data_IF_583316936531
#
_entry.id   IF_583316936531
#
_cell.length_a   1.000
_cell.length_b   1.000
_cell.length_c   1.000
_cell.angle_alpha   90.00
_cell.angle_beta   90.00
_cell.angle_gamma   90.00
#
_symmetry.space_group_name_H-M   'P 1'
#
loop_
_entity.id
_entity.type
_entity.pdbx_description
1 polymer ?
#
# COMPACT_ATOMS: atom_id res chain seq x y z
N UNK A 1 -19.10 -6.00 -21.99
CA UNK A 1 -17.58 -6.70 -22.55
C UNK A 1 -16.85 -6.05 -23.28
N UNK A 2 -16.55 -4.76 -23.87
CA UNK A 2 -15.80 -4.04 -24.49
C UNK A 2 -15.20 -2.77 -23.32
N UNK A 3 -15.93 -2.42 -22.59
CA UNK A 3 -15.52 -1.89 -21.12
C UNK A 3 -14.88 -2.31 -20.38
N UNK A 4 -15.34 -3.79 -19.79
CA UNK A 4 -14.79 -4.91 -19.07
C UNK A 4 -13.05 -4.76 -19.61
N UNK A 5 -12.66 -5.26 -20.89
CA UNK A 5 -11.40 -5.12 -20.87
C UNK A 5 -10.86 -4.04 -20.52
N UNK A 6 -11.18 -2.75 -21.54
CA UNK A 6 -10.52 -1.23 -20.76
C UNK A 6 -10.26 -1.34 -19.05
N UNK A 7 -11.21 -1.20 -18.06
CA UNK A 7 -10.87 -1.30 -17.28
C UNK A 7 -9.94 -2.11 -16.70
N UNK A 8 -10.09 -3.62 -16.97
CA UNK A 8 -8.76 -4.38 -16.78
C UNK A 8 -7.61 -4.19 -17.32
N UNK A 9 -7.36 -3.19 -18.25
CA UNK A 9 -6.22 -2.92 -18.84
C UNK A 9 -5.69 -1.54 -17.91
N UNK A 10 -6.53 -0.70 -18.18
CA UNK A 10 -6.36 0.28 -17.02
C UNK A 10 -5.75 0.37 -15.25
N UNK A 11 -6.53 -0.83 -14.61
CA UNK A 11 -6.11 -1.54 -13.16
C UNK A 11 -4.71 -1.85 -13.84
N UNK A 12 -4.27 -2.87 -14.65
CA UNK A 12 -3.36 -3.34 -14.95
C UNK A 12 -2.04 -2.56 -15.14
N UNK A 13 -2.60 -1.41 -16.08
CA UNK A 13 -1.61 -0.61 -16.35
C UNK A 13 -0.58 0.32 -15.44
N UNK A 14 -2.27 0.71 -14.19
CA UNK A 14 -1.72 1.75 -13.09
C UNK A 14 -0.91 0.47 -11.76
N UNK A 15 -1.09 -0.50 -11.75
CA UNK A 15 -0.48 -1.81 -11.01
C UNK A 15 1.07 -1.55 -11.61
N UNK A 16 1.16 -2.18 -12.70
CA UNK A 16 2.63 -1.72 -13.29
C UNK A 16 2.95 -0.28 -13.09
N UNK A 17 2.59 0.92 -12.82
CA UNK A 17 3.43 1.97 -13.06
C UNK A 17 3.62 2.41 -11.44
N UNK A 18 2.85 1.94 -10.83
CA UNK A 18 3.12 1.99 -9.04
C UNK A 18 4.24 0.90 -8.77
N UNK A 19 4.44 -0.22 -9.83
CA UNK A 19 5.45 -1.16 -9.23
C UNK A 19 6.64 -0.20 -9.91
N UNK A 20 7.00 0.62 -10.76
CA UNK A 20 7.64 1.10 -11.11
C UNK A 20 7.95 2.89 -10.34
N UNK A 21 7.40 2.62 -9.21
CA UNK A 21 8.35 3.96 -8.43
C UNK A 21 9.36 3.52 -8.30
N UNK A 22 10.50 4.39 -9.02
CA UNK A 22 12.08 4.17 -8.50
C UNK A 22 11.74 4.93 -7.27
N UNK A 23 12.45 4.26 -5.59
CA UNK A 23 12.48 4.77 -4.99
C UNK A 23 14.00 5.68 -4.74
N UNK A 24 13.64 6.83 -5.46
CA UNK A 24 14.94 8.14 -5.01
C UNK A 24 14.18 9.15 -4.18
N UNK A 25 13.74 8.56 -2.96
CA UNK A 25 13.10 9.75 -1.79
C UNK A 25 14.60 9.71 -1.11
N UNK A 26 15.22 10.68 -1.59
CA UNK A 26 16.46 11.09 -0.95
C UNK A 26 16.34 12.62 -0.29
N UNK A 27 16.50 12.86 1.00
CA UNK A 27 17.11 14.22 1.80
C UNK A 27 15.96 14.90 2.23
N UNK A 28 15.59 14.62 3.39
CA UNK A 28 15.29 15.46 4.72
C UNK A 28 14.72 14.74 6.20
N UNK A 29 15.60 13.32 6.43
CA UNK A 29 14.81 12.97 7.71
C UNK A 29 16.27 11.94 8.11
N UNK A 30 17.41 12.63 8.54
CA UNK A 30 18.76 12.02 9.09
C UNK A 30 18.77 11.52 10.40
N UNK A 31 17.45 11.75 11.06
CA UNK A 31 17.03 11.10 12.10
C UNK A 31 16.04 10.19 12.64
N UNK A 32 14.62 10.38 12.10
CA UNK A 32 13.70 9.39 11.65
C UNK A 32 13.65 8.61 10.73
N UNK A 33 13.99 7.24 10.66
CA UNK A 33 13.87 6.21 9.97
C UNK A 33 12.86 5.47 10.34
N UNK A 34 11.34 6.77 9.99
CA UNK A 34 10.09 5.98 10.25
C UNK A 34 9.48 4.83 9.39
N UNK A 35 9.70 3.63 10.04
CA UNK A 35 9.41 2.62 8.69
C UNK A 35 7.50 2.44 8.93
N UNK A 36 7.34 1.53 7.66
CA UNK A 36 6.17 1.29 7.94
C UNK A 36 5.32 0.57 9.07
N UNK A 37 7.12 -0.47 10.32
CA UNK A 37 6.92 -0.99 10.85
C UNK A 37 6.47 -0.48 12.30
N UNK A 38 6.23 1.33 12.17
CA UNK A 38 6.27 2.32 13.41
C UNK A 38 4.63 2.64 13.27
N UNK A 39 4.20 1.99 12.68
CA UNK A 39 2.66 2.14 12.43
C UNK A 39 1.52 1.00 12.28
N UNK A 40 0.62 0.88 12.46
CA UNK A 40 -0.55 -0.03 12.74
C UNK A 40 -1.81 0.61 12.08
N UNK A 41 -3.45 -1.02 12.03
CA UNK A 41 -4.13 -0.26 11.95
C UNK A 41 -5.04 -1.41 12.92
N UNK A 42 -6.55 -0.91 13.16
CA UNK A 42 -7.50 -0.87 13.67
C UNK A 42 -8.37 -2.65 12.84
N UNK A 43 -8.48 -3.30 13.51
CA UNK A 43 -9.30 -4.26 12.55
C UNK A 43 -10.76 -3.39 12.31
N UNK A 44 -11.29 -4.25 11.39
CA UNK A 44 -12.96 -3.67 10.73
C UNK A 44 -13.97 -3.70 11.85
N UNK A 45 -13.73 -4.70 12.49
CA UNK A 45 -14.59 -4.88 14.34
C UNK A 45 -14.33 -3.64 15.03
N UNK A 46 -13.30 -3.11 14.82
CA UNK A 46 -12.66 -2.04 16.25
C UNK A 46 -11.84 -2.52 17.20
N UNK A 47 -11.65 -4.37 17.11
CA UNK A 47 -11.19 -4.89 18.85
C UNK A 47 -9.52 -5.26 18.54
N UNK A 48 -9.09 -4.97 17.35
CA UNK A 48 -7.75 -5.29 17.86
C UNK A 48 -7.15 -4.30 16.99
N UNK A 49 -6.39 -4.04 17.74
CA UNK A 49 -5.13 -3.20 16.71
C UNK A 49 -3.82 -4.15 16.23
N UNK A 50 -3.63 -3.88 15.24
CA UNK A 50 -2.26 -4.73 14.23
C UNK A 50 -1.21 -3.51 14.21
N UNK A 51 0.07 -4.53 15.00
CA UNK A 51 1.05 -3.46 14.44
C UNK A 51 1.83 -3.86 12.83
N UNK A 52 1.93 -3.07 12.10
CA UNK A 52 2.32 -3.69 10.68
C UNK A 52 3.68 -4.27 10.86
N UNK A 53 4.33 -4.30 11.85
CA UNK A 53 5.83 -4.60 12.23
C UNK A 53 5.54 -5.71 12.41
N UNK A 54 4.21 -6.76 12.74
CA UNK A 54 4.52 -8.60 12.61
C UNK A 54 4.19 -8.80 10.93
N UNK A 55 4.29 -8.22 9.73
CA UNK A 55 4.23 -8.38 8.42
C UNK A 55 6.39 -7.98 7.96
N UNK A 56 6.46 -8.00 9.40
CA UNK A 56 8.49 -7.69 8.57
C UNK A 56 9.02 -8.71 7.66
N UNK A 57 9.40 -8.80 6.65
CA UNK A 57 10.28 -9.72 5.84
C UNK A 57 9.02 -9.90 4.33
N UNK A 58 7.68 -9.41 5.02
CA UNK A 58 7.00 -9.50 3.42
C UNK A 58 6.28 -8.35 2.99
N UNK A 59 6.18 -8.60 1.54
CA UNK A 59 5.56 -7.85 0.49
C UNK A 59 4.24 -7.34 1.15
N UNK A 60 3.79 -6.02 1.41
CA UNK A 60 2.48 -5.33 1.72
C UNK A 60 2.24 -4.68 0.78
N UNK A 61 0.61 -4.55 0.62
CA UNK A 61 0.42 -3.60 -0.61
C UNK A 61 -1.29 -3.40 -0.07
N UNK A 62 -1.14 -1.85 0.18
CA UNK A 62 -2.22 -0.76 0.52
C UNK A 62 -3.20 -0.57 -0.12
N UNK A 63 -4.09 -1.57 0.06
CA UNK A 63 -5.67 -1.07 -0.82
C UNK A 63 -6.73 -0.18 -0.14
N UNK A 64 -6.91 0.89 -0.76
CA UNK A 64 -8.01 2.07 -0.11
C UNK A 64 -9.68 1.22 -1.08
N UNK A 65 -10.60 1.24 -0.58
CA UNK A 65 -11.70 0.27 -0.10
C UNK A 65 -12.70 1.02 -0.04
N UNK A 66 -13.74 1.52 -1.07
CA UNK A 66 -15.07 2.29 -0.93
C UNK A 66 -16.23 1.64 -1.58
N UNK A 67 -17.26 1.51 -0.61
CA UNK A 67 -18.63 0.72 -0.83
C UNK A 67 -19.88 1.44 -1.72
N UNK A 68 -20.37 1.33 -2.54
CA UNK A 68 -21.25 2.03 -2.85
C UNK A 68 -22.70 2.42 -2.40
#
# INVERSE_FOLDING_TARGET
FLLDYAYFLLVFFFLIVQLRKERRYNKYLQGITSTIYDYGALTIDGDEYIPFKQYAGKYILFVNVATY
#
